data_IF_992309930180
#
_entry.id   IF_992309930180
#
_cell.length_a   1.000
_cell.length_b   1.000
_cell.length_c   1.000
_cell.angle_alpha   90.00
_cell.angle_beta   90.00
_cell.angle_gamma   90.00
#
_symmetry.space_group_name_H-M   'P 1'
#
loop_
_entity.id
_entity.type
_entity.pdbx_description
1 polymer ?
#
# COMPACT_ATOMS: atom_id res chain seq x y z
N UNK A 1 29.77 -22.90 -29.90
CA UNK A 1 29.91 -22.43 -28.57
C UNK A 1 28.92 -21.45 -27.93
N UNK A 2 28.10 -20.82 -28.72
CA UNK A 2 27.21 -19.98 -27.97
C UNK A 2 25.77 -20.50 -28.04
N UNK A 3 25.33 -21.62 -27.72
CA UNK A 3 24.05 -22.28 -27.05
C UNK A 3 23.80 -22.41 -26.07
N UNK A 4 25.69 -22.70 -25.39
CA UNK A 4 25.75 -22.67 -23.50
C UNK A 4 25.72 -21.48 -23.00
N UNK A 5 25.36 -20.48 -23.13
CA UNK A 5 26.50 -19.14 -22.74
C UNK A 5 24.61 -18.89 -22.66
N UNK A 6 23.80 -18.76 -23.07
CA UNK A 6 22.33 -18.62 -22.71
C UNK A 6 21.55 -19.25 -21.68
N UNK A 7 22.25 -20.67 -21.78
CA UNK A 7 21.33 -21.58 -21.10
C UNK A 7 22.23 -21.04 -19.50
N UNK A 8 23.41 -21.14 -20.07
CA UNK A 8 24.10 -20.29 -18.13
C UNK A 8 23.20 -18.85 -17.63
N UNK A 9 23.46 -18.07 -18.56
CA UNK A 9 22.50 -16.90 -18.11
C UNK A 9 21.28 -16.62 -17.65
N UNK A 10 20.54 -17.67 -18.39
CA UNK A 10 19.05 -17.74 -17.85
C UNK A 10 19.25 -18.59 -16.60
N UNK A 11 20.07 -19.73 -16.37
CA UNK A 11 20.17 -20.22 -15.20
C UNK A 11 20.50 -19.34 -13.82
N UNK A 12 21.86 -18.29 -14.57
CA UNK A 12 22.05 -17.37 -13.17
C UNK A 12 20.93 -16.09 -12.87
N UNK A 13 20.11 -15.49 -13.91
CA UNK A 13 18.72 -14.89 -13.73
C UNK A 13 17.91 -15.67 -12.50
N UNK A 14 17.55 -16.57 -13.19
CA UNK A 14 16.43 -17.50 -12.56
C UNK A 14 17.23 -17.57 -10.93
N UNK A 15 18.32 -17.86 -10.47
CA UNK A 15 19.21 -18.18 -9.67
C UNK A 15 19.62 -16.68 -8.36
N UNK A 16 19.32 -15.67 -9.51
CA UNK A 16 19.14 -14.31 -8.78
C UNK A 16 17.94 -14.10 -8.00
N UNK A 17 16.78 -14.35 -9.09
CA UNK A 17 15.49 -14.40 -8.66
C UNK A 17 14.75 -14.92 -7.16
N UNK A 18 15.79 -15.97 -6.80
CA UNK A 18 15.68 -17.09 -5.75
C UNK A 18 16.16 -16.46 -4.79
N UNK A 19 17.18 -15.63 -4.76
CA UNK A 19 17.74 -15.37 -3.50
C UNK A 19 16.80 -14.13 -2.73
N UNK A 20 15.63 -13.58 -3.57
CA UNK A 20 15.11 -12.24 -2.70
C UNK A 20 14.08 -13.18 -1.64
N UNK A 21 14.51 -12.53 -0.41
CA UNK A 21 13.65 -12.45 1.08
C UNK A 21 12.08 -11.81 0.44
N UNK A 22 11.34 -12.95 0.65
CA UNK A 22 10.26 -12.56 1.02
C UNK A 22 9.62 -11.79 1.53
N UNK A 23 9.56 -10.07 1.39
CA UNK A 23 8.89 -9.13 2.51
C UNK A 23 7.39 -9.58 2.56
N UNK A 24 6.56 -9.26 3.78
CA UNK A 24 5.28 -9.33 3.76
C UNK A 24 4.91 -8.22 2.75
N UNK A 25 3.42 -8.54 2.18
CA UNK A 25 2.81 -7.56 0.77
C UNK A 25 1.90 -6.96 1.67
N UNK A 26 2.07 -5.39 1.02
CA UNK A 26 1.19 -4.68 1.29
C UNK A 26 0.06 -4.71 1.14
N UNK A 27 -1.15 -3.99 1.04
CA UNK A 27 -2.54 -4.06 0.67
C UNK A 27 -2.81 -3.93 -0.74
N UNK A 28 -2.94 -5.19 -1.38
CA UNK A 28 -3.29 -4.96 -3.11
C UNK A 28 -5.08 -4.66 -3.05
N UNK A 29 -5.54 -4.46 -4.33
CA UNK A 29 -7.11 -4.82 -4.40
C UNK A 29 -6.76 -5.87 -6.63
N UNK A 30 -7.92 -6.71 -6.19
CA UNK A 30 -7.94 -6.72 -7.14
C UNK A 30 -7.74 -6.48 -8.41
N UNK A 31 -8.70 -5.39 -8.57
CA UNK A 31 -8.71 -3.90 -9.38
C UNK A 31 -7.48 -2.71 -9.82
N UNK A 32 -6.31 -3.30 -9.52
CA UNK A 32 -5.09 -2.76 -9.23
C UNK A 32 -5.11 -1.56 -10.09
N UNK A 33 -6.02 -1.24 -11.47
CA UNK A 33 -5.91 -0.44 -12.32
C UNK A 33 -6.62 0.38 -11.76
N UNK A 34 -7.56 0.81 -10.90
CA UNK A 34 -8.72 1.56 -10.43
C UNK A 34 -8.06 1.80 -8.88
N UNK A 35 -6.74 1.47 -8.60
CA UNK A 35 -6.04 2.34 -7.39
C UNK A 35 -4.81 2.90 -7.55
N UNK A 36 -4.73 4.03 -8.52
CA UNK A 36 -3.38 4.40 -9.07
C UNK A 36 -2.31 5.03 -8.22
N UNK A 37 -3.02 5.77 -7.27
CA UNK A 37 -2.43 5.88 -5.30
C UNK A 37 -1.40 5.16 -4.73
N UNK A 38 -2.37 3.75 -4.89
CA UNK A 38 -1.83 2.84 -3.93
C UNK A 38 -0.02 2.33 -4.98
N UNK A 39 -0.47 2.33 -6.05
CA UNK A 39 0.58 1.77 -7.26
C UNK A 39 1.88 2.22 -7.43
N UNK A 40 1.60 4.13 -7.28
CA UNK A 40 2.49 5.08 -7.57
C UNK A 40 1.93 6.02 -7.82
N UNK A 41 2.79 6.80 -6.50
CA UNK A 41 1.44 8.04 -6.48
C UNK A 41 2.03 9.28 -7.21
N UNK A 42 2.90 8.86 -8.34
CA UNK A 42 2.86 9.95 -9.46
C UNK A 42 2.26 9.47 -10.24
N UNK A 43 1.31 8.81 -10.71
CA UNK A 43 -0.30 8.62 -10.94
C UNK A 43 -1.32 9.36 -11.05
N UNK A 44 -1.43 10.01 -9.75
CA UNK A 44 -2.27 10.98 -9.26
C UNK A 44 -2.60 12.10 -10.59
N UNK A 45 -3.67 12.43 -10.91
CA UNK A 45 -3.84 13.21 -11.65
C UNK A 45 -4.05 12.77 -13.65
N UNK A 46 -3.40 11.44 -13.39
CA UNK A 46 -3.67 10.47 -14.63
C UNK A 46 -4.56 9.93 -14.70
N UNK A 47 -5.50 10.38 -15.22
CA UNK A 47 -7.06 10.50 -15.80
C UNK A 47 -7.95 11.08 -16.80
N UNK A 48 -9.03 11.46 -17.24
CA UNK A 48 -9.36 12.00 -18.19
C UNK A 48 -10.61 13.16 -17.44
N UNK A 49 -10.45 14.22 -17.35
CA UNK A 49 -11.20 15.26 -16.02
C UNK A 49 -10.48 15.47 -15.26
N UNK A 50 -10.93 16.67 -14.56
CA UNK A 50 -10.09 17.81 -13.90
C UNK A 50 -10.28 17.17 -12.10
N UNK A 51 -11.35 16.39 -11.60
CA UNK A 51 -12.06 15.79 -10.36
C UNK A 51 -11.81 14.27 -10.49
N UNK A 52 -11.29 13.82 -9.77
CA UNK A 52 -12.02 12.34 -9.54
C UNK A 52 -11.89 11.51 -7.70
N UNK A 53 -13.29 11.27 -8.06
CA UNK A 53 -13.65 10.72 -6.77
C UNK A 53 -13.75 9.28 -6.90
N UNK A 54 -13.00 8.15 -5.73
CA UNK A 54 -13.13 6.64 -6.19
C UNK A 54 -13.20 6.09 -4.17
N UNK A 55 -13.92 4.75 -4.40
CA UNK A 55 -14.19 4.34 -3.39
C UNK A 55 -14.28 2.70 -4.07
N UNK A 56 -13.17 2.02 -3.14
CA UNK A 56 -12.85 0.50 -3.22
C UNK A 56 -13.53 -0.30 -2.20
N UNK A 57 -14.20 -1.47 -2.02
CA UNK A 57 -14.08 -2.49 -0.83
C UNK A 57 -13.95 -3.47 -1.11
N UNK A 58 -13.08 -4.65 -0.56
CA UNK A 58 -12.44 -5.72 -0.55
C UNK A 58 -13.24 -6.39 0.56
N UNK A 59 -13.74 -7.71 0.44
CA UNK A 59 -13.90 -8.99 1.94
C UNK A 59 -12.78 -10.03 0.87
N UNK A 60 -12.20 -10.87 2.05
CA UNK A 60 -11.29 -11.29 1.96
C UNK A 60 -11.48 -12.79 2.85
N UNK A 61 -11.18 -14.22 2.16
CA UNK A 61 -11.00 -15.14 3.15
C UNK A 61 -12.59 -15.59 4.62
N UNK A 62 -13.38 -15.35 4.07
CA UNK A 62 -14.71 -14.72 4.79
C UNK A 62 -15.62 -16.61 5.02
N UNK A 63 -14.82 -17.80 4.78
CA UNK A 63 -15.52 -18.60 4.53
C UNK A 63 -14.52 -19.74 5.17
N UNK A 64 -12.97 -19.11 5.30
CA UNK A 64 -12.42 -19.89 6.14
C UNK A 64 -12.03 -19.59 7.70
N UNK A 65 -12.01 -18.03 8.03
CA UNK A 65 -11.61 -17.03 9.01
C UNK A 65 -12.51 -16.16 9.18
N UNK A 66 -12.50 -15.10 10.05
CA UNK A 66 -12.93 -13.86 10.78
C UNK A 66 -12.47 -12.80 9.30
N UNK A 67 -13.18 -12.92 8.33
CA UNK A 67 -13.12 -12.08 7.07
C UNK A 67 -11.99 -11.07 7.21
N UNK A 68 -10.89 -10.82 6.60
CA UNK A 68 -10.15 -9.53 5.55
C UNK A 68 -11.10 -8.30 5.41
N UNK A 69 -11.47 -6.82 5.77
CA UNK A 69 -11.77 -6.23 5.16
C UNK A 69 -11.23 -4.76 4.82
N UNK A 70 -10.53 -4.48 3.63
CA UNK A 70 -10.00 -3.59 3.58
C UNK A 70 -10.90 -2.63 2.29
N UNK A 71 -10.93 -1.37 2.56
CA UNK A 71 -11.59 -0.65 2.45
C UNK A 71 -10.47 1.18 1.55
N UNK A 72 -11.28 1.56 0.99
CA UNK A 72 -10.60 2.68 0.42
C UNK A 72 -11.23 3.88 -0.06
N UNK A 73 -10.77 5.10 0.15
CA UNK A 73 -11.26 5.81 -0.55
C UNK A 73 -10.67 7.22 -0.68
N UNK A 74 -10.43 7.71 -2.05
CA UNK A 74 -9.15 8.19 -2.95
C UNK A 74 -10.03 9.58 -3.72
N UNK A 75 -9.82 10.56 -3.59
CA UNK A 75 -10.13 12.06 -3.87
C UNK A 75 -8.70 12.85 -4.29
N UNK A 76 -8.43 13.63 -6.05
CA UNK A 76 -7.82 14.07 -6.53
C UNK A 76 -8.70 14.96 -7.18
N UNK A 77 -7.67 16.60 -7.35
CA UNK A 77 -7.93 17.42 -8.07
C UNK A 77 -6.79 18.17 -8.79
N UNK A 78 -6.97 18.30 -10.07
CA UNK A 78 -6.20 19.02 -11.29
C UNK A 78 -6.46 20.72 -10.93
N UNK A 79 -5.01 21.19 -11.19
CA UNK A 79 -4.83 22.53 -10.60
C UNK A 79 -3.93 23.11 -12.10
N UNK A 80 -4.53 23.44 -12.83
CA UNK A 80 -3.67 23.80 -13.97
C UNK A 80 -2.30 25.11 -13.49
N UNK A 81 -1.27 24.76 -14.26
CA UNK A 81 -0.54 25.99 -13.82
C UNK A 81 0.06 26.79 -15.08
N UNK A 82 -0.21 26.98 -16.18
CA UNK A 82 0.07 27.50 -17.33
C UNK A 82 0.50 26.25 -18.43
N UNK A 83 0.48 26.97 -19.82
CA UNK A 83 0.46 26.20 -20.37
C UNK A 83 -0.05 24.80 -20.31
N UNK A 84 0.16 23.72 -20.64
CA UNK A 84 0.07 21.95 -20.42
C UNK A 84 0.64 21.33 -19.15
N UNK A 85 1.08 22.12 -18.59
CA UNK A 85 1.30 21.86 -16.78
C UNK A 85 0.30 21.82 -16.05
N UNK A 86 0.06 20.76 -14.99
CA UNK A 86 -0.72 21.16 -14.36
C UNK A 86 0.01 20.25 -12.71
N UNK A 87 -0.62 20.92 -11.55
CA UNK A 87 -0.09 20.03 -10.56
C UNK A 87 -1.45 18.95 -10.09
N UNK A 88 -1.31 18.30 -9.40
CA UNK A 88 -2.67 17.06 -8.81
C UNK A 88 -2.52 17.22 -7.27
N UNK A 89 -3.60 17.99 -6.47
CA UNK A 89 -3.47 17.67 -5.31
C UNK A 89 -4.77 16.21 -4.62
N UNK A 90 -4.32 15.94 -3.36
CA UNK A 90 -5.37 14.47 -3.65
C UNK A 90 -5.00 13.97 -2.17
N UNK A 91 -5.29 12.99 -2.17
CA UNK A 91 -5.01 11.61 -1.22
C UNK A 91 -6.01 10.65 -0.69
N UNK A 92 -5.56 9.90 -0.28
CA UNK A 92 -5.79 8.29 0.34
C UNK A 92 -6.45 7.95 1.75
N UNK A 93 -7.66 7.63 1.58
CA UNK A 93 -7.81 6.89 2.95
C UNK A 93 -7.97 5.43 2.48
N UNK A 94 -6.97 4.58 3.57
CA UNK A 94 -7.34 3.04 3.81
C UNK A 94 -7.47 2.73 4.93
N UNK A 95 -8.40 2.23 4.93
CA UNK A 95 -9.04 1.55 6.41
C UNK A 95 -8.50 -0.41 5.82
N UNK A 96 -7.92 -0.85 6.81
CA UNK A 96 -7.71 -2.46 6.94
C UNK A 96 -8.33 -3.22 7.93
N UNK A 97 -9.58 -4.01 8.25
CA UNK A 97 -9.56 -4.76 9.56
C UNK A 97 -9.19 -6.05 9.21
N UNK A 98 -8.65 -6.66 10.23
CA UNK A 98 -7.64 -8.37 10.17
C UNK A 98 -8.21 -9.14 11.44
N UNK A 99 -8.19 -10.31 11.14
CA UNK A 99 -8.05 -11.24 12.11
C UNK A 99 -8.82 -10.97 13.37
N UNK A 100 -8.78 -11.92 14.33
CA UNK A 100 -9.74 -12.83 15.74
C UNK A 100 -10.06 -11.31 16.38
N UNK A 101 -9.00 -10.72 16.46
CA UNK A 101 -8.23 -9.70 17.32
C UNK A 101 -8.76 -8.29 16.85
N UNK A 102 -9.50 -8.43 15.77
CA UNK A 102 -9.91 -7.24 14.86
C UNK A 102 -8.67 -5.60 15.24
N UNK A 103 -7.80 -6.73 14.39
CA UNK A 103 -6.57 -5.37 14.02
C UNK A 103 -6.75 -4.68 12.99
N UNK A 104 -7.01 -3.44 13.48
CA UNK A 104 -7.51 -2.40 12.70
C UNK A 104 -6.11 -1.38 12.30
N UNK A 105 -6.02 -1.14 10.96
CA UNK A 105 -5.10 0.02 10.12
C UNK A 105 -5.73 1.00 9.42
N UNK A 106 -5.56 2.14 9.76
CA UNK A 106 -5.90 3.67 8.92
C UNK A 106 -4.80 4.10 8.63
N UNK A 107 -5.05 4.21 7.15
CA UNK A 107 -3.88 5.00 6.59
C UNK A 107 -4.57 6.86 6.06
N UNK A 108 -4.13 7.71 6.33
CA UNK A 108 -4.33 9.13 5.64
C UNK A 108 -3.41 9.79 5.01
N UNK A 109 -3.69 9.53 3.45
CA UNK A 109 -2.02 9.88 3.10
C UNK A 109 -2.45 11.03 2.06
N UNK A 110 -2.66 12.45 2.46
CA UNK A 110 -2.59 13.25 1.03
C UNK A 110 -1.34 13.36 0.27
N UNK A 111 -1.35 13.61 -1.18
CA UNK A 111 -0.71 13.19 -1.87
C UNK A 111 -0.71 14.79 -2.86
N UNK A 112 0.44 15.32 -3.45
CA UNK A 112 1.33 16.01 -4.14
C UNK A 112 1.45 15.78 -5.67
N UNK A 113 1.62 16.23 -6.59
CA UNK A 113 1.82 15.64 -8.19
C UNK A 113 2.03 16.78 -8.70
N UNK A 114 3.39 16.77 -9.71
CA UNK A 114 3.55 17.80 -10.56
C UNK A 114 3.83 16.85 -11.57
N UNK A 115 2.82 17.59 -13.07
CA UNK A 115 3.00 17.03 -13.95
C UNK A 115 3.73 18.06 -15.26
N UNK A 116 4.99 17.76 -15.73
CA UNK A 116 5.33 18.54 -16.58
C UNK A 116 4.84 17.88 -17.80
N UNK A 117 4.18 18.94 -19.10
CA UNK A 117 3.92 18.36 -20.09
C UNK A 117 5.24 18.28 -21.39
N UNK A 118 5.71 17.10 -21.82
CA UNK A 118 6.70 17.01 -22.94
C UNK A 118 6.22 17.25 -24.49
N UNK A 119 4.53 17.79 -24.56
CA UNK A 119 4.72 18.17 -25.99
C UNK A 119 3.39 18.84 -25.78
N UNK A 120 3.16 19.98 -26.80
CA UNK A 120 1.75 20.54 -27.13
C UNK A 120 0.54 20.09 -27.77
N UNK A 121 0.88 18.83 -28.34
CA UNK A 121 0.28 17.69 -29.44
C UNK A 121 -0.47 16.85 -29.28
N UNK A 122 0.24 16.24 -27.87
CA UNK A 122 0.06 14.86 -27.30
C UNK A 122 -0.21 15.08 -26.16
N UNK A 123 -1.03 14.55 -25.16
CA UNK A 123 -0.90 14.47 -23.53
C UNK A 123 0.27 13.20 -23.13
N UNK A 124 1.34 14.35 -23.15
CA UNK A 124 2.82 13.35 -22.65
C UNK A 124 3.52 14.21 -21.64
N UNK A 125 3.34 13.25 -20.44
CA UNK A 125 3.65 13.82 -19.07
C UNK A 125 4.45 13.11 -18.72
N UNK A 126 5.49 14.13 -17.75
CA UNK A 126 6.22 13.34 -16.82
C UNK A 126 6.02 14.07 -15.16
N UNK A 127 5.94 13.05 -14.67
CA UNK A 127 5.34 13.27 -13.28
C UNK A 127 6.11 12.84 -12.43
N UNK A 128 6.44 13.95 -11.04
CA UNK A 128 6.58 13.26 -9.67
C UNK A 128 5.61 13.62 -8.54
N UNK A 129 5.64 12.24 -7.44
CA UNK A 129 4.65 12.59 -6.88
C UNK A 129 5.39 12.17 -5.33
N UNK A 130 4.93 12.67 -4.45
CA UNK A 130 5.02 12.43 -3.43
C UNK A 130 3.70 12.06 -2.68
N UNK A 131 3.74 11.57 -1.92
CA UNK A 131 2.64 10.87 -0.79
C UNK A 131 2.79 10.45 0.41
N UNK A 132 1.99 10.99 1.41
CA UNK A 132 2.33 10.74 2.93
C UNK A 132 2.05 11.17 4.16
N UNK A 133 1.67 10.51 5.20
CA UNK A 133 0.75 10.94 6.23
C UNK A 133 0.77 10.08 7.24
N UNK A 134 -0.38 9.71 8.05
CA UNK A 134 -0.44 9.53 9.32
C UNK A 134 -1.07 8.06 8.82
N UNK A 135 -0.44 7.13 9.62
CA UNK A 135 -0.76 5.30 9.43
C UNK A 135 -1.26 5.15 11.28
N UNK A 136 -2.63 4.58 11.59
CA UNK A 136 -3.00 4.63 13.07
C UNK A 136 -3.05 2.81 13.28
N UNK A 137 -2.60 2.11 13.99
CA UNK A 137 -3.03 0.46 14.40
C UNK A 137 -3.30 0.93 15.31
N UNK A 138 -4.42 0.15 15.55
CA UNK A 138 -5.17 -0.54 17.02
C UNK A 138 -5.63 -1.95 17.00
N UNK A 139 -5.84 -2.71 17.90
CA UNK A 139 -6.05 -3.87 17.96
C UNK A 139 -6.84 -3.93 19.55
N UNK A 140 -8.22 -4.57 19.24
CA UNK A 140 -8.99 -5.27 20.23
C UNK A 140 -8.61 -6.00 21.82
N UNK A 141 -8.05 -5.25 22.37
CA UNK A 141 -6.92 -6.21 23.54
C UNK A 141 -8.42 -7.39 24.25
N UNK A 142 -9.62 -6.95 24.18
CA UNK A 142 -10.60 -7.77 24.78
C UNK A 142 -10.98 -8.81 23.82
N UNK A 143 -10.43 -8.97 22.73
CA UNK A 143 -10.60 -10.09 22.08
C UNK A 143 -9.33 -10.93 21.92
N UNK A 144 -8.00 -10.72 22.32
CA UNK A 144 -6.84 -11.05 22.37
C UNK A 144 -7.57 -12.45 23.81
N UNK A 145 -6.99 -13.78 23.03
CA UNK A 145 -7.03 -14.83 23.73
C UNK A 145 -5.38 -15.53 23.86
N UNK A 146 -5.04 -15.94 25.33
CA UNK A 146 -3.58 -16.54 25.73
C UNK A 146 -3.45 -17.89 25.83
N UNK A 147 -2.25 -18.16 25.46
CA UNK A 147 -2.08 -19.49 26.22
C UNK A 147 -2.69 -19.71 27.70
N UNK A 148 -2.12 -19.10 28.11
CA UNK A 148 -2.41 -18.73 30.06
C UNK A 148 -3.84 -19.10 30.15
N UNK A 149 -4.73 -18.47 29.39
CA UNK A 149 -5.81 -18.80 29.44
C UNK A 149 -6.75 -20.18 29.14
N UNK A 150 -5.78 -21.07 28.61
CA UNK A 150 -6.74 -22.53 28.26
C UNK A 150 -5.56 -23.64 29.74
N UNK A 151 -6.39 -23.61 30.21
CA UNK A 151 -6.06 -25.23 30.82
C UNK A 151 -6.18 -26.42 30.50
N UNK A 152 -5.51 -27.58 30.26
CA UNK A 152 -5.83 -28.61 29.39
C UNK A 152 -6.29 -28.46 28.11
N UNK A 153 -6.73 -27.41 27.58
CA UNK A 153 -7.63 -27.08 26.76
C UNK A 153 -9.00 -27.21 26.95
N UNK A 154 -9.00 -26.17 27.90
CA UNK A 154 -10.07 -25.86 28.66
C UNK A 154 -10.12 -23.83 29.03
N UNK A 155 -10.62 -23.49 28.19
CA UNK A 155 -10.85 -21.49 28.03
C UNK A 155 -11.04 -21.34 29.44
N UNK A 156 -10.79 -20.60 30.09
CA UNK A 156 -10.89 -19.86 31.62
C UNK A 156 -10.94 -18.35 31.38
N UNK A 157 -12.09 -18.00 31.23
CA UNK A 157 -12.70 -16.28 30.83
C UNK A 157 -12.14 -15.52 32.39
N UNK A 158 -11.60 -16.03 33.41
CA UNK A 158 -11.43 -15.03 34.59
C UNK A 158 -9.53 -15.19 34.73
N UNK A 159 -8.87 -15.92 33.87
CA UNK A 159 -7.43 -16.29 33.69
C UNK A 159 -6.56 -15.00 33.30
N UNK A 160 -5.84 -14.57 33.81
CA UNK A 160 -5.08 -13.34 33.40
C UNK A 160 -3.95 -13.71 32.02
N UNK A 161 -4.75 -12.88 31.12
CA UNK A 161 -4.30 -12.98 29.51
C UNK A 161 -2.55 -13.42 29.85
N UNK A 162 -1.79 -12.46 30.95
CA UNK A 162 -0.56 -13.16 30.73
C UNK A 162 0.68 -11.43 30.33
N UNK A 163 -0.37 -11.15 29.32
CA UNK A 163 0.54 -9.97 29.02
C UNK A 163 0.31 -8.41 29.49
N UNK A 164 1.21 -7.86 29.82
CA UNK A 164 1.44 -6.34 29.85
C UNK A 164 1.22 -5.16 28.33
N UNK A 165 0.21 -5.72 27.85
CA UNK A 165 0.00 -4.23 26.78
C UNK A 165 -0.11 -3.26 27.28
N UNK A 166 1.09 -2.20 27.44
CA UNK A 166 0.78 -0.82 27.78
C UNK A 166 -0.16 0.23 26.78
N UNK A 167 -0.26 0.00 25.68
CA UNK A 167 -0.39 0.80 24.13
C UNK A 167 -1.05 -0.21 23.29
N UNK A 168 -2.56 -0.09 23.59
CA UNK A 168 -3.39 -0.87 22.02
C UNK A 168 -3.41 -0.32 21.14
N UNK A 169 -2.95 0.77 20.74
CA UNK A 169 -2.74 1.78 19.37
C UNK A 169 -1.64 2.68 19.44
N UNK A 170 -1.16 2.59 18.24
CA UNK A 170 -0.09 3.57 17.72
C UNK A 170 -0.37 4.23 16.22
N UNK A 171 0.51 5.60 16.54
CA UNK A 171 0.48 6.11 14.91
C UNK A 171 1.70 6.66 14.57
N UNK A 172 2.18 6.52 13.49
CA UNK A 172 3.69 6.82 12.88
C UNK A 172 3.28 7.12 11.52
N UNK A 173 4.48 8.25 11.09
CA UNK A 173 4.23 8.87 9.69
C UNK A 173 4.97 8.02 8.28
N UNK A 174 3.90 8.40 7.53
CA UNK A 174 4.85 6.98 6.14
C UNK A 174 4.74 8.04 5.15
N UNK A 175 5.59 7.59 4.71
CA UNK A 175 5.94 8.38 3.02
C UNK A 175 6.24 7.60 1.60
N UNK A 176 5.66 7.91 0.74
CA UNK A 176 6.17 7.42 -0.39
C UNK A 176 6.31 8.63 -1.42
N UNK A 177 7.12 7.79 -2.51
CA UNK A 177 7.78 8.89 -3.79
C UNK A 177 7.58 8.07 -5.00
N UNK A 178 7.51 8.72 -6.00
CA UNK A 178 7.01 8.39 -7.55
C UNK A 178 7.27 9.53 -8.37
N UNK A 179 7.55 8.70 -9.88
CA UNK A 179 7.78 9.45 -10.64
C UNK A 179 7.03 8.56 -11.80
N UNK A 180 6.84 9.32 -13.14
CA UNK A 180 5.73 8.37 -14.16
C UNK A 180 6.34 9.03 -14.80
N UNK A 181 6.54 8.46 -16.23
CA UNK A 181 6.25 8.41 -17.67
C UNK A 181 4.70 8.55 -18.13
N UNK A 182 4.20 9.47 -18.88
CA UNK A 182 2.84 8.96 -19.31
C UNK A 182 3.15 9.52 -20.73
N UNK A 183 2.07 8.83 -21.82
CA UNK A 183 2.00 9.31 -23.40
C UNK A 183 0.82 8.54 -23.59
N UNK A 184 0.14 9.47 -24.30
CA UNK A 184 -1.09 9.03 -25.21
C UNK A 184 0.00 8.10 -26.57
N UNK A 185 -0.66 7.27 -27.07
CA UNK A 185 -0.22 5.88 -28.52
C UNK A 185 -0.77 6.19 -29.50
N UNK A 186 -2.17 5.64 -29.39
CA UNK A 186 -2.86 6.16 -30.47
C UNK A 186 -3.64 7.37 -30.62
N UNK A 187 -4.80 7.66 -31.67
CA UNK A 187 -5.75 9.05 -31.31
C UNK A 187 -6.75 8.99 -30.24
N UNK A 188 -7.17 8.12 -29.68
CA UNK A 188 -8.21 8.40 -28.88
C UNK A 188 -7.45 8.45 -27.39
N UNK A 189 -7.86 9.04 -26.76
CA UNK A 189 -7.59 9.87 -25.25
C UNK A 189 -7.46 8.34 -24.40
N UNK A 190 -7.67 6.72 -24.66
CA UNK A 190 -7.86 5.81 -23.96
C UNK A 190 -6.46 5.17 -23.60
N UNK A 191 -5.80 5.86 -25.05
CA UNK A 191 -4.69 4.80 -25.25
C UNK A 191 -3.52 5.54 -25.27
N UNK A 192 -3.15 5.29 -23.68
CA UNK A 192 -2.06 5.34 -22.84
C UNK A 192 -1.53 4.71 -22.49
N UNK A 193 -0.21 4.73 -22.45
CA UNK A 193 0.99 3.51 -22.04
C UNK A 193 1.78 4.86 -20.77
N UNK A 194 1.79 4.01 -19.56
CA UNK A 194 2.70 4.89 -18.29
C UNK A 194 3.46 3.55 -17.81
N UNK A 195 4.98 4.26 -17.14
CA UNK A 195 5.91 3.53 -17.18
C UNK A 195 6.49 4.58 -16.21
N UNK A 196 6.58 3.92 -14.84
CA UNK A 196 6.70 4.39 -13.58
C UNK A 196 7.52 3.54 -12.42
N UNK A 197 8.30 4.40 -11.59
CA UNK A 197 9.13 3.92 -10.51
C UNK A 197 8.45 4.26 -9.10
N UNK A 198 8.68 3.53 -8.18
CA UNK A 198 7.87 3.96 -6.76
C UNK A 198 8.71 3.95 -5.72
N UNK A 199 8.70 4.35 -4.56
CA UNK A 199 9.27 3.75 -2.94
C UNK A 199 8.39 4.35 -2.14
N UNK A 200 7.83 3.05 -1.51
CA UNK A 200 7.17 3.33 -0.71
C UNK A 200 7.64 2.45 0.87
N UNK A 201 7.21 2.98 1.59
CA UNK A 201 7.25 3.04 3.01
C UNK A 201 8.56 3.58 3.40
N UNK A 202 9.22 4.81 3.07
CA UNK A 202 10.86 4.80 3.58
C UNK A 202 10.99 5.12 4.92
N UNK A 203 10.33 5.84 5.52
CA UNK A 203 9.86 6.44 6.84
C UNK A 203 9.52 5.14 7.76
N UNK A 204 9.14 3.67 7.35
CA UNK A 204 8.20 2.83 7.71
C UNK A 204 9.64 2.47 9.46
N UNK A 205 9.40 2.67 10.38
CA UNK A 205 10.08 2.25 10.93
C UNK A 205 10.03 0.99 11.44
N UNK A 206 11.06 0.01 11.39
CA UNK A 206 11.91 -1.50 11.34
C UNK A 206 11.09 -1.66 12.85
N UNK A 207 10.13 -1.73 13.49
CA UNK A 207 10.24 -2.08 14.83
C UNK A 207 9.08 -1.52 15.29
N UNK A 208 7.51 -1.07 14.86
CA UNK A 208 6.78 -0.72 14.93
C UNK A 208 6.00 -2.03 16.14
N UNK A 209 6.21 -2.51 17.24
CA UNK A 209 5.77 -3.43 18.18
C UNK A 209 5.17 -2.97 19.18
N UNK A 210 3.57 -3.20 19.36
CA UNK A 210 2.78 -2.88 20.64
C UNK A 210 3.31 -3.07 22.26
N UNK A 211 5.44 -3.31 22.25
CA UNK A 211 5.77 -3.65 23.29
C UNK A 211 6.89 -2.51 22.93
N UNK A 212 7.41 -2.21 23.98
CA UNK A 212 8.51 -1.28 24.50
C UNK A 212 10.16 -1.75 24.56
N UNK A 213 9.95 -3.46 23.55
CA UNK A 213 10.90 -4.20 23.98
C UNK A 213 11.78 -4.64 22.64
N UNK A 214 12.98 -4.95 22.12
CA UNK A 214 13.47 -5.41 21.20
C UNK A 214 13.33 -6.93 21.27
N UNK A 215 12.36 -7.08 20.50
CA UNK A 215 12.11 -8.83 20.06
C UNK A 215 11.18 -8.66 18.55
N UNK A 216 12.17 -9.43 18.13
CA UNK A 216 11.47 -10.00 16.22
C UNK A 216 9.96 -10.06 16.26
N UNK A 217 9.88 -10.01 15.29
CA UNK A 217 8.18 -10.54 14.61
C UNK A 217 7.69 -11.16 15.28
N UNK A 218 6.88 -11.01 16.61
CA UNK A 218 6.02 -12.17 16.71
C UNK A 218 4.52 -12.24 15.66
N UNK A 219 4.78 -13.22 14.47
CA UNK A 219 3.40 -13.81 13.53
C UNK A 219 2.02 -14.01 14.33
N UNK A 220 0.79 -12.75 14.44
CA UNK A 220 0.23 -13.73 15.21
C UNK A 220 -0.89 -14.25 13.99
N UNK A 221 -1.14 -15.46 13.99
CA UNK A 221 -2.26 -15.97 13.08
C UNK A 221 -3.68 -15.77 12.99
#
# INVERSE_FOLDING_TARGET
MRKGVSKFLGSLIILLILTCELSAQDIHFSQFYETPLLRNPALAGIFSGDVRLQSVYRTQWGSVTVPYQTGSLNGEYKLPLGGDNFVTIGGQILYDKAGTINLTTTHILPALNFHKSLSGYRNTFVSLGFMGGLVQRNFDRSKVTTDQQFNGGIYTDYAPDGENFTKTSYSYFDGSVGMSFNTQIGETVNDNMFLGIAYHHFNRQRGVAFYDGTFNQIILF
#
